data_IF_411496058383
#
_entry.id   IF_411496058383
#
_cell.length_a   1.000
_cell.length_b   1.000
_cell.length_c   1.000
_cell.angle_alpha   90.00
_cell.angle_beta   90.00
_cell.angle_gamma   90.00
#
_symmetry.space_group_name_H-M   'P 1'
#
loop_
_entity.id
_entity.type
_entity.pdbx_description
1 polymer ?
#
# COMPACT_ATOMS: atom_id res chain seq x y z
N UNK A 1 14.06 -1.18 -10.68
CA UNK A 1 14.12 -0.24 -9.21
C UNK A 1 14.27 0.55 -9.30
N UNK A 2 12.44 1.22 -9.65
CA UNK A 2 12.31 1.99 -8.67
C UNK A 2 11.51 2.41 -7.99
N UNK A 3 12.97 2.69 -6.78
CA UNK A 3 12.75 3.01 -5.34
C UNK A 3 12.07 4.14 -5.54
N UNK A 4 10.47 4.53 -5.18
CA UNK A 4 10.49 5.92 -4.37
C UNK A 4 11.39 6.08 -3.01
N UNK A 5 12.32 6.63 -3.83
CA UNK A 5 13.38 7.25 -3.19
C UNK A 5 13.19 8.74 -1.82
N UNK A 6 11.98 9.10 -1.97
CA UNK A 6 11.66 10.01 -1.39
C UNK A 6 10.45 10.46 -0.52
N UNK A 7 10.03 9.12 0.23
CA UNK A 7 9.64 9.15 1.16
C UNK A 7 10.22 9.09 2.63
N UNK A 8 11.37 9.29 2.53
CA UNK A 8 12.40 9.42 3.66
C UNK A 8 12.26 10.38 4.78
N UNK A 9 11.32 11.09 4.62
CA UNK A 9 11.09 11.77 5.71
C UNK A 9 9.95 12.42 6.18
N UNK A 10 8.59 11.65 6.57
CA UNK A 10 7.40 11.70 7.38
C UNK A 10 7.65 12.05 8.73
N UNK A 11 8.25 13.41 9.40
CA UNK A 11 8.36 13.18 10.53
C UNK A 11 7.27 13.20 11.94
N UNK A 12 6.11 12.92 10.97
CA UNK A 12 5.15 12.52 11.36
C UNK A 12 4.43 11.11 10.99
N UNK A 13 3.70 10.52 12.18
CA UNK A 13 2.28 9.39 11.69
C UNK A 13 1.35 10.24 10.46
N UNK A 14 0.87 9.81 9.21
CA UNK A 14 0.47 10.56 8.59
C UNK A 14 -1.45 9.43 8.42
N UNK A 15 -2.27 9.71 9.00
CA UNK A 15 -3.16 9.08 8.90
C UNK A 15 -4.00 9.68 7.35
N UNK A 16 -4.52 8.80 6.34
CA UNK A 16 -5.24 8.88 4.93
C UNK A 16 -6.74 9.12 5.53
N UNK A 17 -6.94 9.81 4.99
CA UNK A 17 -8.66 9.90 5.02
C UNK A 17 -9.27 8.81 3.89
N UNK A 18 -10.59 8.11 4.35
CA UNK A 18 -10.75 7.02 3.42
C UNK A 18 -11.08 7.59 2.48
N UNK A 19 -10.80 6.49 1.50
CA UNK A 19 -11.30 6.48 -0.11
C UNK A 19 -13.05 6.58 -0.39
N UNK A 20 -12.83 7.47 -1.69
CA UNK A 20 -14.28 7.70 -1.80
C UNK A 20 -14.81 7.39 -3.01
N UNK A 21 -16.17 7.04 -3.87
CA UNK A 21 -16.53 6.75 -4.84
C UNK A 21 -16.64 7.88 -5.86
N UNK A 22 -16.33 7.27 -6.89
CA UNK A 22 -16.68 8.71 -8.32
C UNK A 22 -18.03 9.44 -8.01
N UNK A 23 -18.69 9.25 -7.50
CA UNK A 23 -20.07 9.96 -7.14
C UNK A 23 -19.90 10.73 -6.13
N UNK A 24 -19.22 10.55 -4.62
CA UNK A 24 -18.47 11.18 -4.04
C UNK A 24 -17.76 11.95 -4.13
N UNK A 25 -16.58 11.63 -4.94
CA UNK A 25 -15.76 13.01 -5.04
C UNK A 25 -16.46 13.93 -6.38
N UNK A 26 -17.08 13.05 -7.08
CA UNK A 26 -17.98 14.44 -8.24
C UNK A 26 -18.75 15.87 -7.18
N UNK A 27 -19.71 15.11 -5.85
CA UNK A 27 -20.35 15.57 -5.19
C UNK A 27 -19.43 17.17 -4.34
N UNK A 28 -18.45 16.60 -3.92
CA UNK A 28 -16.86 17.50 -3.11
C UNK A 28 -16.62 17.91 -4.13
N UNK A 29 -15.93 17.96 -5.75
CA UNK A 29 -15.89 19.05 -7.33
C UNK A 29 -16.96 19.77 -7.00
N UNK A 30 -18.49 19.78 -6.99
CA UNK A 30 -19.47 20.35 -7.24
C UNK A 30 -19.48 21.41 -6.64
N UNK A 31 -19.63 20.73 -4.78
CA UNK A 31 -19.97 22.00 -3.98
C UNK A 31 -18.59 22.66 -3.79
N UNK A 32 -17.83 22.58 -4.62
CA UNK A 32 -16.80 23.18 -4.29
C UNK A 32 -16.21 24.11 -5.74
N UNK A 33 -17.04 23.89 -6.36
CA UNK A 33 -17.20 25.08 -7.87
C UNK A 33 -15.72 24.34 -8.78
N UNK A 34 -15.37 23.02 -8.42
CA UNK A 34 -14.14 22.22 -9.84
C UNK A 34 -14.71 20.90 -10.58
N UNK A 35 -14.50 21.58 -11.31
CA UNK A 35 -14.52 20.24 -12.37
C UNK A 35 -13.62 19.62 -12.37
N UNK A 36 -13.94 17.77 -12.02
CA UNK A 36 -13.61 17.00 -12.12
C UNK A 36 -13.35 16.01 -13.38
N UNK A 37 -12.03 15.42 -13.35
CA UNK A 37 -11.69 14.73 -14.77
C UNK A 37 -11.28 13.34 -14.68
N UNK A 38 -11.63 12.12 -15.12
CA UNK A 38 -11.48 10.88 -14.93
C UNK A 38 -9.89 10.73 -15.57
N UNK A 39 -9.03 9.96 -14.83
CA UNK A 39 -7.17 10.36 -15.39
C UNK A 39 -7.43 8.82 -16.46
N UNK A 40 -6.81 9.12 -17.05
CA UNK A 40 -7.28 8.01 -18.62
C UNK A 40 -5.56 7.32 -18.56
N UNK A 41 -4.50 7.66 -17.81
CA UNK A 41 -3.50 6.54 -17.23
C UNK A 41 -3.32 6.28 -16.26
N UNK A 42 -3.26 5.03 -15.98
CA UNK A 42 -3.10 4.30 -14.77
C UNK A 42 -2.23 4.63 -13.83
N UNK A 43 -1.93 4.49 -12.00
CA UNK A 43 -1.02 4.74 -11.50
C UNK A 43 -0.18 4.54 -11.73
N UNK A 44 0.47 3.20 -12.37
CA UNK A 44 1.58 2.82 -11.92
C UNK A 44 2.67 3.48 -13.43
N UNK A 45 1.31 3.65 -14.19
CA UNK A 45 1.96 5.08 -15.72
C UNK A 45 2.44 6.24 -15.09
N UNK A 46 1.63 6.64 -14.38
CA UNK A 46 1.68 8.41 -13.69
C UNK A 46 3.15 8.40 -13.58
N UNK A 47 4.16 8.62 -13.95
CA UNK A 47 5.75 9.05 -13.65
C UNK A 47 6.12 9.99 -13.17
N UNK A 48 5.43 10.71 -12.25
CA UNK A 48 5.18 11.82 -11.58
C UNK A 48 5.50 11.60 -10.08
N UNK A 49 6.64 12.59 -9.44
CA UNK A 49 6.97 12.70 -8.28
C UNK A 49 6.21 13.69 -7.81
N UNK A 50 4.99 12.94 -6.94
CA UNK A 50 3.83 13.54 -6.06
C UNK A 50 3.47 14.98 -4.92
N UNK A 51 3.83 15.64 -4.74
CA UNK A 51 3.31 16.08 -3.45
C UNK A 51 2.09 15.71 -2.48
N UNK A 52 2.61 15.13 -1.45
CA UNK A 52 0.87 14.52 -1.21
C UNK A 52 0.39 15.67 -0.19
N UNK A 53 -0.96 15.74 -0.44
CA UNK A 53 -1.87 16.01 0.73
C UNK A 53 -2.65 15.26 1.48
N UNK A 54 -2.26 15.58 2.82
CA UNK A 54 -3.42 14.79 3.73
C UNK A 54 -4.87 14.87 3.73
N UNK A 55 -5.66 15.37 3.38
CA UNK A 55 -6.94 16.44 3.39
C UNK A 55 -7.68 16.45 1.92
N UNK A 56 -8.30 16.32 1.59
CA UNK A 56 -9.40 16.29 0.35
C UNK A 56 -9.96 18.18 0.59
N UNK A 57 -9.93 18.39 1.24
CA UNK A 57 -10.86 19.85 1.51
C UNK A 57 -9.67 20.55 1.54
N UNK A 58 -8.51 20.37 1.94
CA UNK A 58 -7.36 21.30 2.03
C UNK A 58 -6.50 21.06 0.42
N UNK A 59 -6.69 20.16 0.33
CA UNK A 59 -6.36 20.02 -1.71
C UNK A 59 -7.45 20.75 -2.45
N UNK A 60 -8.55 20.56 -2.23
CA UNK A 60 -9.32 21.14 -3.27
C UNK A 60 -9.02 22.89 -2.68
N UNK A 61 -8.83 23.31 -1.64
CA UNK A 61 -8.81 24.74 -1.39
C UNK A 61 -7.49 25.57 -2.17
N UNK A 62 -6.28 24.61 -2.00
CA UNK A 62 -5.02 25.02 -2.60
C UNK A 62 -5.30 25.18 -4.19
N UNK A 63 -5.40 23.74 -4.56
CA UNK A 63 -6.10 24.24 -6.07
C UNK A 63 -6.57 25.13 -6.35
N UNK A 64 -7.82 25.57 -6.06
CA UNK A 64 -8.49 27.24 -6.22
C UNK A 64 -8.21 28.24 -5.56
N UNK A 65 -6.99 28.36 -4.80
CA UNK A 65 -6.20 29.02 -4.68
C UNK A 65 -4.64 29.52 -5.62
N UNK A 66 -4.37 27.99 -5.99
CA UNK A 66 -3.58 28.57 -7.46
C UNK A 66 -4.15 28.90 -9.01
N UNK A 67 -5.57 29.03 -8.59
CA UNK A 67 -5.92 29.49 -9.85
C UNK A 67 -6.85 28.40 -10.75
N UNK A 68 -6.55 26.99 -10.07
CA UNK A 68 -6.83 26.06 -11.01
C UNK A 68 -8.66 25.53 -10.90
N UNK A 69 -9.42 25.68 -12.13
CA UNK A 69 -10.44 25.13 -12.02
C UNK A 69 -11.30 23.33 -12.13
N UNK A 70 -10.12 23.19 -12.58
CA UNK A 70 -10.38 21.68 -12.67
C UNK A 70 -8.94 20.48 -12.19
N UNK A 71 -9.69 19.31 -11.53
CA UNK A 71 -8.34 18.36 -11.05
C UNK A 71 -8.80 17.26 -11.80
N UNK A 72 -7.96 16.05 -11.66
CA UNK A 72 -7.97 15.05 -11.88
C UNK A 72 -7.95 13.94 -11.33
N UNK A 73 -9.23 12.72 -11.33
CA UNK A 73 -9.31 11.67 -10.47
C UNK A 73 -9.29 10.32 -10.74
N UNK A 74 -8.95 9.25 -10.07
CA UNK A 74 -8.56 7.82 -10.24
C UNK A 74 -9.48 7.42 -9.34
N UNK A 75 -10.20 6.07 -9.01
CA UNK A 75 -10.74 5.29 -8.32
C UNK A 75 -10.48 4.05 -8.80
N UNK A 76 -9.83 3.57 -7.78
CA UNK A 76 -9.26 1.61 -7.79
C UNK A 76 -10.17 1.17 -6.90
N UNK A 77 -10.85 -0.13 -7.75
CA UNK A 77 -11.50 -1.02 -7.48
C UNK A 77 -11.28 -2.27 -7.02
N UNK A 78 -10.88 -3.41 -6.10
CA UNK A 78 -10.48 -4.30 -6.27
C UNK A 78 -11.08 -5.69 -6.31
N UNK A 79 -11.38 -6.30 -7.02
CA UNK A 79 -12.43 -7.11 -6.78
C UNK A 79 -11.89 -8.21 -5.18
N UNK A 80 -12.96 -9.45 -5.01
CA UNK A 80 -12.05 -10.53 -4.62
C UNK A 80 -10.76 -11.11 -4.79
N UNK A 81 -10.50 -11.48 -4.06
CA UNK A 81 -9.08 -12.42 -4.38
C UNK A 81 -9.75 -13.69 -4.98
N UNK A 82 -9.25 -14.23 -5.70
CA UNK A 82 -9.18 -15.38 -6.71
C UNK A 82 -7.82 -16.34 -6.80
N UNK A 83 -7.93 -17.57 -6.94
CA UNK A 83 -6.77 -18.21 -7.27
C UNK A 83 -5.60 -17.64 -7.79
N UNK A 84 -6.40 -16.85 -9.04
CA UNK A 84 -5.41 -16.45 -10.23
C UNK A 84 -4.49 -15.26 -9.66
N UNK A 85 -5.40 -14.07 -8.64
CA UNK A 85 -4.38 -12.74 -7.98
C UNK A 85 -4.11 -13.84 -7.06
N UNK A 86 -4.12 -14.48 -6.19
CA UNK A 86 -3.32 -15.05 -5.36
C UNK A 86 -2.15 -15.65 -5.68
N UNK A 87 -1.90 -16.50 -6.93
CA UNK A 87 -0.91 -17.23 -7.77
C UNK A 87 0.10 -15.85 -8.44
N UNK A 88 -0.49 -14.96 -8.96
CA UNK A 88 -0.22 -13.60 -9.74
C UNK A 88 0.99 -12.96 -8.19
N UNK A 89 0.22 -12.45 -6.89
CA UNK A 89 0.86 -11.93 -6.04
C UNK A 89 2.07 -12.94 -5.56
N UNK A 90 1.80 -14.01 -5.49
CA UNK A 90 2.84 -15.41 -5.04
C UNK A 90 4.46 -14.69 -6.43
N UNK A 91 3.77 -14.97 -7.35
CA UNK A 91 4.75 -15.09 -8.48
C UNK A 91 5.61 -13.73 -8.49
N UNK A 92 5.11 -11.97 -7.83
CA UNK A 92 5.84 -11.38 -7.65
C UNK A 92 6.94 -11.07 -6.56
N UNK A 93 6.07 -11.57 -5.46
CA UNK A 93 6.71 -11.79 -4.15
C UNK A 93 7.74 -12.66 -4.69
N UNK A 94 7.95 -13.98 -5.50
CA UNK A 94 8.92 -14.92 -5.08
C UNK A 94 9.80 -14.11 -5.99
N UNK A 95 9.37 -13.77 -7.33
CA UNK A 95 10.69 -12.69 -7.71
C UNK A 95 10.92 -11.76 -6.76
N UNK A 96 10.48 -10.81 -6.14
CA UNK A 96 11.35 -10.11 -5.12
C UNK A 96 12.67 -10.61 -4.00
N UNK A 97 11.72 -11.83 -3.69
CA UNK A 97 12.63 -12.45 -2.76
C UNK A 97 13.78 -13.73 -3.22
N UNK A 98 13.60 -13.89 -4.48
CA UNK A 98 14.25 -14.81 -5.18
C UNK A 98 14.25 -16.18 -4.48
N UNK A 99 13.26 -16.63 -4.06
CA UNK A 99 12.88 -17.81 -3.57
C UNK A 99 11.47 -18.70 -4.47
N UNK A 100 11.54 -19.34 -4.63
CA UNK A 100 10.08 -20.54 -5.28
C UNK A 100 8.92 -20.29 -4.87
N UNK A 101 7.69 -19.93 -5.49
CA UNK A 101 6.92 -20.03 -5.61
C UNK A 101 6.10 -20.97 -4.34
N UNK A 102 6.45 -22.34 -4.37
CA UNK A 102 6.07 -23.61 -3.73
C UNK A 102 6.11 -23.23 -2.69
N UNK A 103 7.66 -22.73 -2.37
CA UNK A 103 8.39 -22.78 -1.05
C UNK A 103 7.38 -22.00 0.04
N UNK A 104 7.34 -20.55 -0.79
CA UNK A 104 6.13 -19.38 -0.20
C UNK A 104 5.33 -20.08 0.53
N UNK A 105 4.10 -20.96 -0.92
CA UNK A 105 3.36 -21.69 -0.74
C UNK A 105 2.62 -22.73 0.58
N UNK A 106 3.26 -23.58 0.52
CA UNK A 106 4.21 -23.91 1.31
C UNK A 106 3.96 -23.60 3.06
N UNK A 107 4.83 -22.64 3.07
CA UNK A 107 5.26 -22.24 4.43
C UNK A 107 4.20 -21.28 4.85
N UNK A 108 3.54 -20.61 3.85
CA UNK A 108 2.61 -19.70 4.26
C UNK A 108 1.29 -20.36 4.06
N UNK A 109 0.97 -21.03 4.04
CA UNK A 109 -0.71 -21.78 3.61
C UNK A 109 -1.55 -21.61 4.39
N UNK A 110 -1.22 -21.29 6.00
CA UNK A 110 -2.09 -20.26 6.89
C UNK A 110 -2.65 -19.22 6.46
N UNK A 111 -1.22 -18.39 6.60
CA UNK A 111 -1.84 -17.03 5.61
C UNK A 111 -2.06 -16.97 4.61
N UNK A 112 -2.18 -17.67 4.02
CA UNK A 112 -3.02 -17.42 2.23
C UNK A 112 -4.37 -17.42 2.47
N UNK A 113 -4.54 -18.82 3.73
CA UNK A 113 -6.01 -18.87 3.88
C UNK A 113 -6.83 -17.71 5.00
N UNK A 114 -5.43 -17.06 5.60
CA UNK A 114 -6.43 -15.92 5.92
C UNK A 114 -6.63 -14.92 5.69
N UNK A 115 -5.77 -14.73 4.59
CA UNK A 115 -5.86 -13.55 3.67
C UNK A 115 -7.04 -13.41 2.84
N UNK A 116 -7.44 -14.73 2.45
CA UNK A 116 -8.88 -15.04 1.55
C UNK A 116 -10.15 -14.80 2.50
N UNK A 117 -10.03 -15.11 4.00
CA UNK A 117 -10.91 -15.19 4.97
C UNK A 117 -11.28 -13.34 4.75
N UNK A 118 -10.29 -13.20 5.05
CA UNK A 118 -10.17 -11.21 5.65
C UNK A 118 -10.83 -10.71 4.25
N UNK A 119 -10.38 -11.17 2.67
CA UNK A 119 -10.83 -10.41 1.84
C UNK A 119 -12.09 -10.62 1.79
N UNK A 120 -12.53 -11.64 2.20
CA UNK A 120 -14.27 -12.53 1.60
C UNK A 120 -15.78 -11.38 2.55
N UNK A 121 -14.29 -10.94 3.92
CA UNK A 121 -15.19 -10.10 4.53
C UNK A 121 -15.39 -8.62 4.13
N UNK A 122 -14.60 -8.38 3.03
CA UNK A 122 -14.56 -6.87 2.44
C UNK A 122 -15.60 -6.28 2.10
N UNK A 123 -16.14 -5.27 1.70
CA UNK A 123 -17.32 -4.82 0.52
C UNK A 123 -16.34 -4.57 -0.52
N UNK A 124 -16.22 -5.38 -1.85
CA UNK A 124 -15.83 -4.96 -2.72
C UNK A 124 -16.14 -3.99 -4.02
N UNK A 125 -17.30 -3.35 -3.73
CA UNK A 125 -18.12 -2.38 -3.95
C UNK A 125 -17.85 -0.69 -3.47
N UNK A 126 -16.64 -1.33 -2.58
CA UNK A 126 -16.05 0.09 -1.89
C UNK A 126 -14.36 0.43 -2.73
N UNK A 127 -14.16 1.54 -2.52
CA UNK A 127 -12.69 1.78 -3.45
C UNK A 127 -11.89 1.31 -2.56
N UNK A 128 -10.42 0.91 -3.11
CA UNK A 128 -9.54 0.36 -1.86
C UNK A 128 -8.58 1.66 -1.79
N UNK A 129 -8.80 2.19 -3.21
CA UNK A 129 -7.82 3.99 -3.23
C UNK A 129 -8.58 5.10 -4.14
N UNK A 130 -8.81 6.28 -3.78
CA UNK A 130 -8.70 7.01 -4.54
C UNK A 130 -7.96 8.05 -4.49
N UNK A 131 -7.73 8.51 -5.64
CA UNK A 131 -6.92 9.90 -6.05
C UNK A 131 -7.12 11.26 -6.63
N UNK A 132 -7.05 12.39 -6.03
CA UNK A 132 -7.33 13.85 -6.81
C UNK A 132 -5.99 14.30 -7.01
N UNK A 133 -5.75 14.70 -7.84
CA UNK A 133 -4.43 15.19 -8.51
C UNK A 133 -4.81 16.50 -9.40
N UNK A 134 -3.94 17.19 -8.82
CA UNK A 134 -3.57 18.50 -9.76
C UNK A 134 -1.95 18.99 -10.07
N UNK A 135 -2.18 19.96 -11.43
CA UNK A 135 -0.84 20.51 -11.39
C UNK A 135 -0.45 21.83 -11.60
N UNK A 136 0.26 22.54 -10.76
CA UNK A 136 0.68 23.90 -11.12
C UNK A 136 2.26 24.45 -10.50
N UNK A 137 2.79 25.42 -11.44
CA UNK A 137 3.55 25.93 -11.01
C UNK A 137 4.77 24.99 -11.46
N UNK A 138 4.57 24.21 -12.28
CA UNK A 138 5.90 22.45 -12.66
C UNK A 138 6.00 21.78 -11.52
N UNK A 139 4.72 21.25 -10.60
CA UNK A 139 5.06 20.20 -9.49
C UNK A 139 3.00 19.80 -10.01
N UNK A 140 3.47 18.40 -9.71
CA UNK A 140 2.14 17.50 -9.08
C UNK A 140 1.74 17.78 -7.35
N UNK A 141 0.69 18.21 -7.35
CA UNK A 141 -0.34 17.94 -6.11
C UNK A 141 -0.88 16.57 -5.95
N UNK A 142 -1.21 16.10 -5.10
CA UNK A 142 -2.45 14.84 -4.90
C UNK A 142 -2.82 14.44 -3.53
N UNK A 143 -3.90 14.36 -3.53
CA UNK A 143 -4.66 14.08 -2.17
C UNK A 143 -4.89 12.02 -2.41
N UNK A 144 -4.86 11.44 -1.61
CA UNK A 144 -4.36 10.04 -1.52
C UNK A 144 -5.89 9.19 -0.24
N UNK A 145 -6.99 9.38 -0.49
CA UNK A 145 -7.56 8.61 0.39
C UNK A 145 -7.95 6.94 0.40
N UNK A 146 -7.34 6.42 1.55
CA UNK A 146 -7.04 4.94 1.56
C UNK A 146 -8.06 4.24 1.94
N UNK A 147 -8.91 3.26 2.03
CA UNK A 147 -9.88 1.94 2.91
C UNK A 147 -8.51 1.09 3.79
N UNK A 148 -8.99 0.45 4.00
CA UNK A 148 -8.49 -0.56 4.56
C UNK A 148 -8.46 -2.06 4.02
N UNK A 149 -7.46 -2.66 3.13
CA UNK A 149 -7.65 -3.31 2.34
C UNK A 149 -6.49 -4.94 2.96
N UNK A 150 -6.95 -5.96 3.11
CA UNK A 150 -5.83 -6.71 3.42
C UNK A 150 -4.67 -7.48 2.47
N UNK A 151 -3.68 -7.37 2.04
CA UNK A 151 -2.58 -7.52 0.86
C UNK A 151 -1.69 -8.37 1.20
N UNK A 152 -1.75 -9.42 0.32
CA UNK A 152 -1.02 -10.91 0.29
C UNK A 152 0.58 -10.56 0.79
N UNK A 153 0.92 -10.44 -0.22
CA UNK A 153 2.56 -9.45 0.20
C UNK A 153 2.65 -8.83 2.04
N UNK A 154 1.81 -8.19 2.22
CA UNK A 154 2.06 -7.93 3.55
C UNK A 154 2.12 -8.76 5.07
N UNK A 155 0.77 -10.07 4.28
CA UNK A 155 0.48 -11.06 5.29
C UNK A 155 1.87 -12.08 5.31
N UNK A 156 2.64 -12.26 4.06
CA UNK A 156 3.50 -13.51 3.93
C UNK A 156 4.48 -12.74 4.50
N UNK A 157 4.81 -11.44 4.18
CA UNK A 157 6.66 -10.83 4.54
C UNK A 157 6.17 -10.31 5.93
N UNK A 158 5.39 -10.35 6.87
CA UNK A 158 5.31 -10.48 7.95
C UNK A 158 5.24 -11.45 9.13
N UNK A 159 4.73 -12.67 8.49
CA UNK A 159 5.17 -13.73 8.82
C UNK A 159 6.67 -14.40 8.81
N UNK A 160 7.00 -14.15 7.17
CA UNK A 160 8.70 -14.36 7.32
C UNK A 160 9.45 -13.95 8.14
N UNK A 161 9.11 -12.49 8.39
CA UNK A 161 9.89 -11.54 9.37
C UNK A 161 9.88 -12.16 10.53
N UNK A 162 8.40 -12.55 11.04
CA UNK A 162 8.34 -12.82 12.53
C UNK A 162 8.93 -14.42 12.95
N UNK A 163 9.16 -15.00 11.64
CA UNK A 163 9.95 -16.62 11.70
C UNK A 163 11.32 -16.21 11.46
N UNK A 164 11.71 -15.10 10.91
CA UNK A 164 13.68 -14.84 11.03
C UNK A 164 13.73 -14.62 12.41
N UNK A 165 12.80 -13.68 12.81
CA UNK A 165 13.41 -13.31 14.62
C UNK A 165 13.14 -14.18 15.50
N UNK A 166 12.00 -15.26 15.25
CA UNK A 166 12.11 -16.30 16.17
C UNK A 166 13.36 -17.12 15.94
N UNK A 167 13.93 -17.30 14.69
CA UNK A 167 15.13 -18.29 14.44
C UNK A 167 16.57 -17.85 15.07
N UNK A 168 16.97 -16.54 14.83
CA UNK A 168 17.85 -15.75 15.36
C UNK A 168 17.87 -15.49 16.55
N UNK A 169 16.53 -15.14 17.31
CA UNK A 169 16.53 -15.52 18.85
C UNK A 169 17.40 -16.93 19.17
N UNK A 170 17.08 -18.01 18.50
CA UNK A 170 16.94 -19.00 19.11
C UNK A 170 18.02 -19.40 18.96
N UNK A 171 18.76 -19.09 17.25
CA UNK A 171 20.48 -19.34 17.60
C UNK A 171 21.08 -18.45 18.46
N UNK A 172 20.96 -17.01 18.90
CA UNK A 172 21.65 -16.69 19.61
C UNK A 172 21.49 -17.10 21.18
N UNK A 173 20.75 -17.80 21.46
CA UNK A 173 20.43 -18.52 23.16
C UNK A 173 21.30 -19.69 22.71
N UNK A 174 21.17 -20.56 21.68
CA UNK A 174 22.16 -21.61 21.59
C UNK A 174 23.38 -21.71 21.44
N UNK A 175 23.99 -20.62 21.10
CA UNK A 175 25.43 -19.81 20.30
C UNK A 175 25.92 -19.52 21.92
N UNK A 176 25.06 -18.91 22.46
CA UNK A 176 25.29 -17.98 24.07
C UNK A 176 25.95 -18.91 25.01
N UNK A 177 24.67 -20.55 25.08
CA UNK A 177 24.48 -21.47 25.58
C UNK A 177 26.15 -22.38 25.38
N UNK A 178 26.44 -22.80 24.45
CA UNK A 178 27.62 -23.59 23.51
C UNK A 178 28.67 -22.45 24.23
N UNK A 179 28.93 -20.90 24.16
CA UNK A 179 30.15 -20.41 24.62
C UNK A 179 30.30 -20.48 26.33
N UNK A 180 29.69 -20.42 27.00
CA UNK A 180 29.81 -20.98 28.28
C UNK A 180 29.90 -22.13 28.62
N UNK A 181 29.69 -23.14 28.14
CA UNK A 181 29.83 -24.40 28.25
C UNK A 181 31.69 -24.35 28.22
N UNK A 182 31.67 -23.75 26.57
CA UNK A 182 33.12 -23.75 26.43
C UNK A 182 34.06 -23.21 27.21
N UNK A 183 33.23 -22.11 28.01
CA UNK A 183 34.39 -21.53 29.06
C UNK A 183 34.52 -22.05 30.40
N UNK A 184 33.59 -22.84 30.61
CA UNK A 184 33.26 -23.85 31.80
C UNK A 184 34.32 -25.27 31.66
N UNK A 185 34.80 -25.45 30.46
CA UNK A 185 35.94 -26.74 30.91
C UNK A 185 37.18 -25.71 31.14
N UNK A 186 37.28 -24.38 31.32
CA UNK A 186 38.89 -24.11 31.97
C UNK A 186 38.73 -23.70 33.07
#
# INVERSE_FOLDING_TARGET
MKMTKNLTHIASSVEFEPAMTEEQLEAVFAQNGVTGFPAELDIAERTEEHVQMVSLEKFIAFAKASGLSAVTYDVTYFPHADDAEVEYQLKQLARDLEISVEVIRDVCADEIAEYIKLDAERDASLPVHSIVECYTGGTAFAWYGMNPYPRLKRVVLGKLAAGGKKAEKAFVLRASKAQVDYLGDY
#
